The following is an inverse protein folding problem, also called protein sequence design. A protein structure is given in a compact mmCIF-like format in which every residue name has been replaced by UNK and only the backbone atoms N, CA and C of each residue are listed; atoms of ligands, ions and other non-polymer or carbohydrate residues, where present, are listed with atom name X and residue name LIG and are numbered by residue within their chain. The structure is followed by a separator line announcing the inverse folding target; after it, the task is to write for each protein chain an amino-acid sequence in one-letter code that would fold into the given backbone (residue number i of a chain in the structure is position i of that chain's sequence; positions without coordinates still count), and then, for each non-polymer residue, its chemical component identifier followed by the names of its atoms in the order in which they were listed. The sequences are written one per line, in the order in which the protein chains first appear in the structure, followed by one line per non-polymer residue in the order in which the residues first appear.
data_IF_016245594390
#
_entry.id   IF_016245594390
#
_cell.length_a   1.000
_cell.length_b   1.000
_cell.length_c   1.000
_cell.angle_alpha   90.00
_cell.angle_beta   90.00
_cell.angle_gamma   90.00
#
_symmetry.space_group_name_H-M   'P 1'
#
loop_
_entity.id
_entity.type
_entity.pdbx_description
1 polymer ?
#
# COMPACT_ATOMS: atom_id res chain seq x y z
N UNK A 1 -27.14 -17.75 15.35
CA UNK A 1 -26.09 -18.34 15.11
C UNK A 1 -25.78 -19.18 14.45
N UNK A 2 -26.45 -20.94 14.10
CA UNK A 2 -25.94 -21.63 13.25
C UNK A 2 -25.85 -21.29 11.83
N UNK A 3 -27.20 -20.68 11.41
CA UNK A 3 -27.38 -20.18 10.09
C UNK A 3 -26.04 -19.60 9.32
N UNK A 4 -26.14 -18.19 10.30
CA UNK A 4 -25.21 -17.35 10.07
C UNK A 4 -23.50 -17.79 10.03
N UNK A 5 -23.18 -18.74 10.86
CA UNK A 5 -22.14 -19.75 10.80
C UNK A 5 -22.08 -20.13 9.74
N UNK A 6 -22.81 -20.83 9.23
CA UNK A 6 -23.29 -21.81 7.78
C UNK A 6 -23.25 -20.71 6.38
N UNK A 7 -23.51 -19.58 6.39
CA UNK A 7 -23.61 -18.67 5.13
C UNK A 7 -21.94 -18.16 5.21
N UNK A 8 -21.31 -18.15 6.76
CA UNK A 8 -19.93 -17.40 6.47
C UNK A 8 -18.97 -18.03 5.90
N UNK A 9 -19.13 -19.61 6.69
CA UNK A 9 -18.18 -20.88 5.97
C UNK A 9 -18.86 -20.97 4.73
N UNK A 10 -19.72 -21.10 3.87
CA UNK A 10 -20.04 -20.81 2.88
C UNK A 10 -19.43 -20.14 1.92
N UNK A 11 -19.25 -19.01 2.43
CA UNK A 11 -18.58 -17.28 1.74
C UNK A 11 -17.16 -17.76 1.57
N UNK A 12 -16.08 -18.47 2.89
CA UNK A 12 -15.09 -18.58 2.78
C UNK A 12 -14.73 -19.57 1.86
N UNK A 13 -15.51 -20.84 2.03
CA UNK A 13 -15.05 -21.98 0.63
C UNK A 13 -15.62 -21.54 -0.65
N UNK A 14 -16.25 -20.67 -0.68
CA UNK A 14 -16.32 -20.05 -2.45
C UNK A 14 -14.92 -18.84 -2.76
N UNK A 15 -14.36 -18.64 -1.79
CA UNK A 15 -13.40 -17.63 -2.24
C UNK A 15 -12.10 -18.25 -2.16
N UNK A 16 -11.85 -19.48 -2.09
CA UNK A 16 -10.25 -20.27 -1.79
C UNK A 16 -9.85 -20.47 -3.51
N UNK A 17 -10.94 -20.24 -4.74
CA UNK A 17 -10.71 -20.43 -6.03
C UNK A 17 -9.47 -19.39 -6.54
N UNK A 18 -8.57 -20.37 -7.16
CA UNK A 18 -7.27 -19.90 -7.77
C UNK A 18 -6.99 -18.31 -7.70
N UNK A 19 -6.20 -18.04 -6.54
CA UNK A 19 -5.39 -17.04 -6.05
C UNK A 19 -3.79 -17.09 -7.03
N UNK A 20 -3.78 -17.48 -8.06
CA UNK A 20 -2.47 -17.56 -9.48
C UNK A 20 -3.52 -15.97 -9.65
N UNK A 21 -2.49 -14.82 -9.50
CA UNK A 21 -2.68 -14.02 -10.24
C UNK A 21 -3.61 -13.11 -10.43
N UNK A 22 -4.53 -12.68 -9.77
CA UNK A 22 -5.43 -11.50 -9.84
C UNK A 22 -4.51 -10.22 -10.07
N UNK A 23 -3.14 -10.21 -10.82
CA UNK A 23 -2.58 -9.02 -11.83
C UNK A 23 -2.00 -10.25 -13.20
N UNK A 24 -3.04 -10.98 -14.04
CA UNK A 24 -3.13 -11.24 -14.88
C UNK A 24 -3.14 -10.25 -16.37
N UNK A 25 -3.46 -9.15 -15.89
CA UNK A 25 -2.92 -8.06 -16.70
C UNK A 25 -1.73 -7.81 -17.37
N UNK A 26 -0.71 -7.62 -15.80
CA UNK A 26 0.49 -7.31 -16.27
C UNK A 26 1.33 -7.90 -16.79
N UNK A 27 1.38 -9.36 -16.44
CA UNK A 27 2.47 -10.68 -16.84
C UNK A 27 2.20 -10.94 -18.40
N UNK A 28 0.56 -10.96 -18.90
CA UNK A 28 0.61 -11.01 -20.11
C UNK A 28 1.33 -9.75 -20.95
N UNK A 29 0.93 -8.40 -20.26
CA UNK A 29 2.04 -7.31 -21.58
C UNK A 29 3.44 -7.62 -21.55
N UNK A 30 3.89 -7.83 -20.09
CA UNK A 30 5.20 -8.44 -20.02
C UNK A 30 5.94 -10.02 -21.12
N UNK A 31 5.37 -10.63 -20.63
CA UNK A 31 5.53 -11.97 -22.02
C UNK A 31 5.62 -11.62 -23.60
N UNK A 32 4.66 -10.63 -23.39
CA UNK A 32 4.60 -10.29 -25.13
C UNK A 32 5.23 -9.31 -25.52
N UNK A 33 5.39 -8.30 -25.00
CA UNK A 33 6.80 -7.22 -24.94
C UNK A 33 8.26 -8.01 -24.76
N UNK A 34 8.57 -9.23 -24.17
CA UNK A 34 9.82 -10.08 -24.25
C UNK A 34 9.93 -10.77 -25.43
N UNK A 35 8.65 -11.42 -25.84
CA UNK A 35 8.63 -12.53 -27.22
C UNK A 35 8.73 -11.14 -28.44
N UNK A 36 7.98 -9.96 -28.41
CA UNK A 36 8.64 -9.27 -29.81
C UNK A 36 10.33 -8.59 -29.44
N UNK A 37 10.95 -9.12 -28.88
CA UNK A 37 12.53 -8.51 -29.24
C UNK A 37 12.92 -7.26 -28.30
N UNK A 38 12.44 -6.81 -27.34
CA UNK A 38 12.56 -4.95 -26.53
C UNK A 38 12.94 -6.20 -25.08
N UNK A 39 14.31 -6.63 -24.70
CA UNK A 39 14.35 -6.68 -23.61
C UNK A 39 14.99 -5.48 -22.30
N UNK A 40 14.45 -4.60 -22.72
CA UNK A 40 14.45 -3.31 -21.88
C UNK A 40 13.58 -3.03 -21.48
N UNK A 41 12.50 -3.67 -21.28
CA UNK A 41 11.40 -3.83 -20.72
C UNK A 41 11.40 -4.75 -19.18
N UNK A 42 12.71 -5.43 -19.09
CA UNK A 42 12.57 -6.83 -17.98
C UNK A 42 13.65 -6.28 -16.78
N UNK A 43 14.78 -5.19 -17.02
CA UNK A 43 14.96 -4.75 -15.88
C UNK A 43 14.48 -3.68 -14.86
N UNK A 44 13.60 -3.10 -15.78
CA UNK A 44 12.77 -2.04 -14.64
C UNK A 44 11.70 -2.61 -13.93
N UNK A 45 11.37 -3.82 -14.01
CA UNK A 45 10.28 -4.28 -13.27
C UNK A 45 11.08 -4.70 -11.78
N UNK A 46 11.96 -4.97 -11.42
CA UNK A 46 12.86 -5.88 -9.77
C UNK A 46 12.93 -3.78 -9.39
N UNK A 47 13.21 -2.40 -9.76
CA UNK A 47 13.19 -1.37 -9.95
C UNK A 47 11.48 -0.73 -9.62
N UNK A 48 10.80 -1.16 -10.43
CA UNK A 48 9.36 -0.73 -9.96
C UNK A 48 8.47 -1.24 -8.56
N UNK A 49 9.16 -2.43 -8.41
CA UNK A 49 8.37 -3.61 -7.53
C UNK A 49 8.93 -2.44 -6.18
N UNK A 50 10.08 -2.32 -6.22
CA UNK A 50 10.79 -1.64 -5.30
C UNK A 50 10.42 -0.33 -4.82
N UNK A 51 9.77 0.30 -6.16
CA UNK A 51 9.68 1.72 -5.67
C UNK A 51 7.84 2.01 -5.58
N UNK A 52 7.42 0.78 -5.48
CA UNK A 52 5.84 0.83 -5.28
C UNK A 52 5.90 0.37 -3.45
N UNK A 53 7.20 -0.72 -3.09
CA UNK A 53 7.09 -1.01 -1.55
C UNK A 53 7.11 0.31 -0.95
N UNK A 54 8.22 1.03 -1.41
CA UNK A 54 8.98 2.17 -0.93
C UNK A 54 8.03 3.44 -0.29
N UNK A 55 7.27 3.47 -1.69
CA UNK A 55 6.06 4.98 -1.34
C UNK A 55 5.26 4.61 -0.10
N UNK A 56 4.56 3.88 0.12
CA UNK A 56 3.80 3.91 1.38
C UNK A 56 4.71 4.11 2.27
N UNK A 57 5.64 3.42 2.74
CA UNK A 57 6.41 4.29 3.97
C UNK A 57 7.04 5.47 4.08
N UNK A 58 7.59 6.21 2.85
CA UNK A 58 7.52 7.54 2.85
C UNK A 58 6.72 8.07 2.76
N UNK A 59 5.49 8.19 2.50
CA UNK A 59 4.16 8.94 2.39
C UNK A 59 3.84 8.94 4.25
N UNK A 60 3.69 8.05 4.93
CA UNK A 60 4.08 7.58 6.33
C UNK A 60 5.03 8.65 7.13
N UNK A 61 6.06 8.41 6.46
CA UNK A 61 7.53 9.48 7.57
C UNK A 61 7.09 10.93 7.23
N UNK A 62 6.38 11.28 6.27
CA UNK A 62 6.36 12.80 6.16
C UNK A 62 4.65 13.33 6.75
N UNK A 63 3.86 12.49 6.27
CA UNK A 63 2.77 12.57 7.22
C UNK A 63 3.15 12.45 8.62
N UNK A 64 3.42 11.77 9.43
CA UNK A 64 3.99 11.34 10.51
C UNK A 64 5.10 13.27 11.01
N UNK A 65 5.93 13.48 10.32
CA UNK A 65 6.61 14.50 10.56
C UNK A 65 5.83 15.95 10.69
N UNK A 66 5.23 15.94 9.86
CA UNK A 66 4.29 16.92 9.59
C UNK A 66 3.07 16.56 10.97
N UNK A 67 2.73 16.23 11.20
CA UNK A 67 1.70 16.01 12.19
C UNK A 67 2.62 16.50 13.63
N UNK A 68 3.57 15.73 13.82
CA UNK A 68 4.84 16.10 15.01
C UNK A 68 4.72 17.25 14.64
N UNK A 69 5.23 18.17 14.13
CA UNK A 69 5.53 19.17 14.11
C UNK A 69 4.37 20.27 13.97
N UNK A 70 3.45 20.28 13.58
CA UNK A 70 2.03 20.97 14.15
C UNK A 70 1.67 20.88 15.46
N UNK A 71 1.68 19.62 16.18
CA UNK A 71 1.57 19.71 17.51
C UNK A 71 2.40 20.55 18.37
N UNK A 72 3.76 20.07 17.96
CA UNK A 72 4.67 20.83 19.06
C UNK A 72 4.26 22.23 18.76
N UNK A 73 3.95 23.10 17.58
CA UNK A 73 3.60 24.12 17.29
C UNK A 73 2.60 24.32 18.21
N UNK A 74 1.04 23.90 18.13
CA UNK A 74 0.12 24.15 19.22
C UNK A 74 0.94 23.75 20.63
N UNK A 75 1.74 23.16 21.03
CA UNK A 75 2.29 22.70 22.59
C UNK A 75 2.72 24.46 23.01
N UNK A 76 4.01 24.79 22.25
CA UNK A 76 4.37 26.31 22.35
C UNK A 76 3.72 27.36 22.30
N UNK A 77 2.18 27.61 21.76
CA UNK A 77 1.41 28.44 21.72
C UNK A 77 0.70 28.26 23.11
N UNK A 78 0.27 27.16 23.40
CA UNK A 78 -0.19 26.60 25.32
C UNK A 78 0.35 27.37 26.19
N UNK A 79 2.13 26.44 25.86
CA UNK A 79 2.85 27.17 27.44
C UNK A 79 2.93 28.42 27.12
N UNK A 80 3.27 29.36 26.33
CA UNK A 80 3.14 30.84 26.22
C UNK A 80 1.95 31.31 26.82
N UNK A 81 0.86 31.10 26.45
CA UNK A 81 -0.48 31.91 27.42
C UNK A 81 -0.58 31.24 28.88
N UNK A 82 0.02 29.59 29.10
CA UNK A 82 0.41 29.64 30.46
C UNK A 82 1.30 30.22 31.70
N UNK A 83 2.35 31.13 30.69
CA UNK A 83 3.13 31.93 31.19
C UNK A 83 3.52 33.38 31.54
N UNK A 84 2.11 34.09 30.90
CA UNK A 84 1.61 35.35 30.89
C UNK A 84 0.38 35.37 31.90
N UNK A 85 0.06 34.58 32.50
CA UNK A 85 -0.67 34.56 33.62
C UNK A 85 -0.35 34.23 35.27
#
# INVERSE_FOLDING_TARGET
MKRVLLFTLCFLLLGIGNTFAQCAMCRSTLENNFSNGNPGVGAGINTGILYLLVMPYLAVIILGYFWLKSSRNAQQELSGRTSSR
#
